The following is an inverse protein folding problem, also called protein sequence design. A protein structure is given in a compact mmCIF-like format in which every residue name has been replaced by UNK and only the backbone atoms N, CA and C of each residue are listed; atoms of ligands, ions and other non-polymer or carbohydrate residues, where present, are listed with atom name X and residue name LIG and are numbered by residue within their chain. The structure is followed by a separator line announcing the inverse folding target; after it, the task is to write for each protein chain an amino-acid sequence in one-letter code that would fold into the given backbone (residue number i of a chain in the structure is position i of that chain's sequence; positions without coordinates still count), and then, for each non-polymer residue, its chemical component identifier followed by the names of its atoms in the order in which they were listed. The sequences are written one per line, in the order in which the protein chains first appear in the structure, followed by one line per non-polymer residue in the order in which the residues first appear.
data_IF_130154051739
#
_entry.id   IF_130154051739
#
_cell.length_a   1.000
_cell.length_b   1.000
_cell.length_c   1.000
_cell.angle_alpha   90.00
_cell.angle_beta   90.00
_cell.angle_gamma   90.00
#
_symmetry.space_group_name_H-M   'P 1'
#
loop_
_entity.id
_entity.type
_entity.pdbx_description
1 polymer ?
#
# COMPACT_ATOMS: atom_id res chain seq x y z
N UNK A 1 -2.01 5.46 -5.33
CA UNK A 1 -3.21 6.16 -5.78
C UNK A 1 -4.27 6.60 -4.98
N UNK A 2 -5.35 7.39 -4.95
CA UNK A 2 -6.05 7.44 -3.64
C UNK A 2 -6.99 6.69 -4.27
N UNK A 3 -7.92 6.72 -3.17
CA UNK A 3 -9.67 5.57 -3.22
C UNK A 3 -10.54 6.06 -4.77
N UNK A 4 -10.68 4.48 -4.88
CA UNK A 4 -11.19 5.07 -6.41
C UNK A 4 -10.80 4.28 -7.58
N UNK A 5 -9.20 4.41 -8.03
CA UNK A 5 -8.57 3.88 -8.89
C UNK A 5 -8.90 1.99 -9.16
N UNK A 6 -9.36 1.87 -8.38
CA UNK A 6 -9.70 0.26 -8.00
C UNK A 6 -10.27 -0.70 -9.86
N UNK A 7 -8.92 -1.06 -10.79
CA UNK A 7 -9.49 -1.64 -11.56
C UNK A 7 -8.75 -1.38 -12.56
N UNK A 8 -8.41 -0.12 -12.56
CA UNK A 8 -7.50 0.60 -13.31
C UNK A 8 -5.83 1.08 -13.21
N UNK A 9 -5.04 0.67 -14.25
CA UNK A 9 -3.49 1.09 -13.90
C UNK A 9 -3.58 2.77 -14.14
N UNK A 10 -4.57 3.68 -14.78
CA UNK A 10 -4.14 4.85 -14.59
C UNK A 10 -4.46 5.71 -12.95
N UNK A 11 -3.57 5.91 -12.75
CA UNK A 11 -3.59 7.12 -11.82
C UNK A 11 -3.11 6.06 -10.46
N UNK A 12 -2.53 4.73 -10.69
CA UNK A 12 -1.32 4.49 -9.67
C UNK A 12 -0.09 4.59 -10.17
N UNK A 13 0.89 4.74 -9.23
CA UNK A 13 2.21 4.75 -9.30
C UNK A 13 2.92 3.79 -8.24
N UNK A 14 3.84 3.06 -9.30
CA UNK A 14 5.20 2.15 -8.36
C UNK A 14 6.03 2.97 -7.89
N UNK A 15 5.65 2.45 -6.54
CA UNK A 15 6.39 2.66 -5.30
C UNK A 15 7.50 1.48 -4.79
N UNK A 16 7.25 0.28 -5.26
CA UNK A 16 8.12 -0.71 -4.87
C UNK A 16 8.16 -1.95 -6.26
N UNK A 17 9.26 -1.96 -5.87
CA UNK A 17 8.87 -3.78 -7.79
C UNK A 17 10.35 -4.11 -6.60
N UNK A 18 10.39 -5.88 -7.20
CA UNK A 18 11.34 -6.63 -6.32
C UNK A 18 11.18 -7.79 -6.00
N UNK A 19 12.05 -9.10 -5.58
CA UNK A 19 11.47 -9.97 -5.56
C UNK A 19 11.59 -10.00 -3.37
N UNK A 20 10.92 -10.95 -3.41
CA UNK A 20 11.00 -11.50 -1.78
C UNK A 20 11.36 -13.24 -1.76
N UNK A 21 11.95 -13.64 -0.84
CA UNK A 21 12.29 -15.23 -0.96
C UNK A 21 11.09 -15.29 0.58
N UNK A 22 10.24 -16.41 0.70
CA UNK A 22 9.37 -16.48 1.53
C UNK A 22 10.17 -17.35 3.03
N UNK A 23 9.41 -16.51 4.03
CA UNK A 23 10.06 -17.05 5.46
C UNK A 23 9.87 -18.43 5.77
N UNK A 24 9.14 -18.82 4.88
CA UNK A 24 8.69 -20.43 5.28
C UNK A 24 7.39 -20.92 5.15
N UNK A 25 6.86 -22.07 5.75
CA UNK A 25 5.12 -22.68 5.35
C UNK A 25 4.50 -21.92 6.83
N UNK A 26 3.70 -21.13 6.61
CA UNK A 26 2.75 -20.75 7.61
C UNK A 26 3.00 -19.44 7.89
N UNK A 27 4.32 -18.49 7.52
CA UNK A 27 5.03 -17.56 7.98
C UNK A 27 4.50 -16.73 7.11
N UNK A 28 4.60 -15.71 7.29
CA UNK A 28 4.35 -14.06 6.74
C UNK A 28 5.64 -13.60 6.56
N UNK A 29 6.02 -13.22 5.70
CA UNK A 29 7.30 -12.62 4.95
C UNK A 29 7.22 -11.06 4.70
N UNK A 30 7.91 -10.01 5.52
CA UNK A 30 7.80 -8.54 5.16
C UNK A 30 8.68 -8.47 4.04
N UNK A 31 7.83 -7.60 3.61
CA UNK A 31 8.20 -6.65 2.61
C UNK A 31 9.43 -5.99 2.64
N UNK A 32 10.58 -6.02 2.21
CA UNK A 32 12.15 -5.21 2.53
C UNK A 32 11.54 -3.97 2.69
N UNK A 33 12.12 -2.68 3.64
CA UNK A 33 11.65 -1.43 3.14
C UNK A 33 12.92 -1.04 2.65
N UNK A 34 13.99 -1.24 2.34
CA UNK A 34 14.96 -0.72 1.08
C UNK A 34 13.60 -0.91 -0.11
N UNK A 35 13.24 -1.89 -0.32
CA UNK A 35 12.44 -2.04 -1.66
C UNK A 35 11.07 -0.99 -2.06
N UNK A 36 11.18 0.27 -0.52
CA UNK A 36 10.12 0.78 -0.93
C UNK A 36 10.60 2.44 -1.24
N UNK A 37 9.89 3.00 -2.08
CA UNK A 37 9.91 4.77 -2.20
C UNK A 37 9.02 5.14 -1.08
N UNK A 38 9.69 6.05 -0.02
CA UNK A 38 8.51 6.96 0.49
C UNK A 38 7.37 7.02 0.21
N UNK A 39 6.25 7.28 0.63
CA UNK A 39 5.22 7.75 0.42
C UNK A 39 4.46 9.00 1.19
N UNK A 40 4.41 10.30 0.67
CA UNK A 40 4.48 11.21 1.08
C UNK A 40 2.60 11.21 1.35
N UNK A 41 1.80 11.10 2.40
CA UNK A 41 0.57 11.37 2.69
C UNK A 41 -0.06 12.92 3.34
N UNK A 42 -0.86 13.40 2.41
CA UNK A 42 -0.94 14.70 2.97
C UNK A 42 -1.58 14.78 4.68
N UNK A 43 -1.72 15.04 5.20
CA UNK A 43 -2.84 15.33 6.58
C UNK A 43 -4.07 15.96 6.08
N UNK A 44 -5.39 15.35 7.29
CA UNK A 44 -6.77 16.44 6.98
C UNK A 44 -7.63 15.14 6.61
N UNK A 45 -7.26 14.34 6.25
CA UNK A 45 -8.00 13.08 5.68
C UNK A 45 -8.74 13.73 3.98
N UNK A 46 -9.78 12.82 3.88
CA UNK A 46 -10.31 13.10 2.42
C UNK A 46 -9.93 13.05 1.15
N UNK A 47 -10.07 13.50 0.25
CA UNK A 47 -9.62 13.12 -1.14
C UNK A 47 -7.87 13.92 -1.47
N UNK A 48 -7.26 14.23 -0.34
CA UNK A 48 -5.64 14.78 -0.70
C UNK A 48 -5.07 13.75 0.53
N UNK A 49 -5.68 13.40 1.33
CA UNK A 49 -5.42 12.65 2.86
C UNK A 49 -5.25 11.20 3.05
N UNK A 50 -5.98 10.69 2.18
CA UNK A 50 -6.21 8.92 1.88
C UNK A 50 -5.47 8.52 0.68
N UNK A 51 -4.82 7.57 0.86
CA UNK A 51 -4.10 6.94 -0.01
C UNK A 51 -4.37 5.41 -0.24
N UNK A 52 -4.31 4.73 -1.56
CA UNK A 52 -4.45 3.48 -1.92
C UNK A 52 -3.23 2.71 -2.48
N UNK A 53 -3.16 1.60 -1.65
CA UNK A 53 -1.74 0.82 -2.10
C UNK A 53 -2.55 -0.39 -2.75
N UNK A 54 -1.31 -1.02 -3.56
CA UNK A 54 -2.23 -2.15 -4.40
C UNK A 54 -1.04 -2.56 -4.21
N UNK A 55 -0.99 -3.92 -3.76
CA UNK A 55 0.19 -5.37 -3.63
C UNK A 55 -1.12 -6.45 -4.86
N UNK A 56 0.67 -6.98 -5.69
CA UNK A 56 0.42 -8.09 -6.45
C UNK A 56 1.65 -8.65 -6.43
N UNK A 57 1.72 -10.18 -6.50
CA UNK A 57 2.46 -11.44 -7.02
C UNK A 57 2.38 -11.96 -8.29
N UNK A 58 3.41 -12.46 -8.54
CA UNK A 58 3.58 -13.11 -9.69
C UNK A 58 2.91 -14.56 -9.01
N UNK A 59 2.97 -14.80 -8.00
CA UNK A 59 2.48 -16.34 -7.56
C UNK A 59 1.11 -16.23 -6.88
N UNK A 60 1.20 -17.29 -6.44
CA UNK A 60 -0.18 -17.37 -5.48
C UNK A 60 -0.57 -17.11 -4.30
N UNK A 61 0.37 -16.81 -3.64
CA UNK A 61 0.81 -17.18 -2.15
C UNK A 61 0.69 -15.62 -1.79
N UNK A 62 -0.02 -14.29 -2.08
CA UNK A 62 -0.70 -13.44 -0.99
C UNK A 62 -1.92 -13.97 -0.52
N UNK A 63 -1.24 -14.00 0.65
CA UNK A 63 -2.76 -14.44 1.88
C UNK A 63 -3.13 -13.07 1.89
N UNK A 64 -4.71 -13.34 1.92
CA UNK A 64 -5.59 -12.10 2.45
C UNK A 64 -6.50 -12.44 3.32
N UNK A 65 -7.00 -11.82 3.97
CA UNK A 65 -8.08 -11.80 5.25
C UNK A 65 -9.38 -11.12 4.94
N UNK A 66 -10.45 -11.56 5.22
CA UNK A 66 -11.75 -11.71 5.19
C UNK A 66 -11.54 -10.27 5.91
N UNK A 67 -12.41 -8.97 6.07
CA UNK A 67 -12.72 -8.02 6.99
C UNK A 67 -13.97 -8.65 7.96
N UNK A 68 -13.94 -8.41 9.15
CA UNK A 68 -15.22 -7.72 9.33
C UNK A 68 -15.65 -6.71 9.38
N UNK A 69 -17.08 -6.33 8.99
CA UNK A 69 -17.69 -4.88 9.24
C UNK A 69 -18.17 -5.15 10.96
N UNK A 70 -16.47 -3.88 11.22
CA UNK A 70 -16.41 -3.96 13.16
C UNK A 70 -17.98 -2.91 12.83
N UNK A 71 -18.80 -3.06 13.97
CA UNK A 71 -19.69 -2.35 14.33
C UNK A 71 -19.46 -1.93 15.59
N UNK A 72 -18.20 -2.03 16.30
CA UNK A 72 -17.71 -2.10 17.98
C UNK A 72 -16.36 -1.49 18.31
N UNK A 73 -15.57 -0.61 16.87
CA UNK A 73 -14.47 0.08 17.00
C UNK A 73 -15.66 1.60 17.13
N UNK A 74 -14.76 2.44 18.54
CA UNK A 74 -15.31 3.45 18.41
C UNK A 74 -15.55 4.92 17.49
N UNK A 75 -15.00 4.08 16.40
CA UNK A 75 -15.02 4.79 15.03
C UNK A 75 -16.33 5.06 14.26
N UNK A 76 -17.01 5.95 13.94
CA UNK A 76 -18.25 6.50 13.41
C UNK A 76 -17.96 5.76 11.94
N UNK A 77 -17.05 5.62 11.39
CA UNK A 77 -17.03 4.77 10.21
C UNK A 77 -16.83 3.34 10.14
N UNK A 78 -17.46 2.66 9.93
CA UNK A 78 -17.56 0.61 9.75
C UNK A 78 -16.62 0.52 9.22
N UNK A 79 -15.92 1.49 7.78
CA UNK A 79 -15.00 0.69 7.16
C UNK A 79 -13.26 0.66 7.64
N UNK A 80 -13.30 1.63 8.89
CA UNK A 80 -11.76 1.79 9.37
C UNK A 80 -11.95 -0.02 10.22
N UNK A 81 -10.53 -0.14 9.76
CA UNK A 81 -9.84 -1.32 10.02
C UNK A 81 -9.19 -1.13 11.79
N UNK A 82 -8.63 0.25 11.55
CA UNK A 82 -7.38 -0.12 12.93
C UNK A 82 -7.64 1.64 12.48
N UNK A 83 -6.82 2.54 13.97
CA UNK A 83 -7.01 3.81 14.12
C UNK A 83 -5.75 3.92 14.79
N UNK A 84 -5.05 5.34 14.79
CA UNK A 84 -4.09 5.67 15.44
C UNK A 84 -5.02 7.46 15.37
N UNK A 85 -3.97 8.14 16.54
CA UNK A 85 -4.46 9.77 16.53
C UNK A 85 -4.48 10.00 15.54
N UNK A 86 -3.33 9.99 14.78
CA UNK A 86 -2.80 9.97 13.24
C UNK A 86 -2.78 9.44 11.72
N UNK A 87 -3.38 8.40 11.67
CA UNK A 87 -3.74 7.00 10.68
C UNK A 87 -4.78 6.23 10.78
N UNK A 88 -5.54 6.15 9.92
CA UNK A 88 -6.72 5.52 10.09
C UNK A 88 -6.74 4.95 8.47
N UNK A 89 -6.50 3.26 9.24
CA UNK A 89 -6.54 1.96 7.97
C UNK A 89 -8.06 1.66 7.77
N UNK A 90 -8.16 1.71 6.29
CA UNK A 90 -9.54 1.32 6.00
C UNK A 90 -9.53 0.15 5.51
N UNK A 91 -11.09 -0.79 5.50
CA UNK A 91 -10.54 -2.05 4.29
C UNK A 91 -10.42 -1.94 3.04
N UNK A 92 -9.79 -2.88 2.43
CA UNK A 92 -9.23 -2.78 0.95
C UNK A 92 -10.49 -3.71 0.47
N UNK A 93 -9.84 -4.06 -0.81
CA UNK A 93 -10.44 -5.01 -1.85
C UNK A 93 -9.36 -5.72 -2.05
N UNK A 94 -10.06 -7.02 -2.47
CA UNK A 94 -8.80 -7.80 -3.25
C UNK A 94 -9.23 -7.85 -5.08
N UNK A 95 -8.32 -8.19 -5.75
CA UNK A 95 -8.70 -8.69 -7.31
C UNK A 95 -7.93 -9.49 -7.63
N UNK A 96 -8.66 -10.46 -8.10
CA UNK A 96 -9.15 -12.24 -8.18
C UNK A 96 -8.55 -12.49 -9.26
N UNK A 97 -8.02 -11.59 -10.12
CA UNK A 97 -7.15 -11.96 -11.51
C UNK A 97 -6.33 -10.64 -12.08
N UNK A 98 -5.20 -10.69 -13.13
CA UNK A 98 -4.41 -10.07 -13.37
C UNK A 98 -4.17 -10.63 -14.92
N UNK A 99 -4.44 -9.49 -15.76
CA UNK A 99 -4.47 -7.73 -15.64
C UNK A 99 -5.99 -7.83 -14.88
N UNK A 100 -6.38 -6.21 -14.79
CA UNK A 100 -7.03 -5.85 -13.85
C UNK A 100 -8.84 -5.88 -14.89
N UNK A 101 -9.64 -7.08 -14.10
CA UNK A 101 -10.65 -7.13 -15.08
C UNK A 101 -11.62 -5.83 -15.10
N UNK A 102 -12.88 -5.56 -15.65
CA UNK A 102 -13.92 -4.26 -15.90
C UNK A 102 -14.14 -4.31 -14.36
N UNK A 103 -13.84 -2.84 -13.77
CA UNK A 103 -14.63 -2.48 -12.65
C UNK A 103 -15.87 -2.82 -12.29
N UNK A 104 -17.12 -3.05 -13.64
CA UNK A 104 -18.31 -3.64 -13.51
C UNK A 104 -18.31 -5.07 -13.40
N UNK A 105 -17.43 -5.88 -13.31
CA UNK A 105 -17.33 -7.55 -13.23
C UNK A 105 -17.05 -7.67 -11.44
N UNK A 106 -17.84 -6.85 -10.56
CA UNK A 106 -18.32 -7.39 -9.44
C UNK A 106 -17.78 -8.52 -8.77
N UNK A 107 -17.78 -9.77 -9.22
CA UNK A 107 -17.62 -10.84 -9.09
C UNK A 107 -15.68 -10.88 -8.69
N UNK A 108 -15.12 -10.86 -9.39
CA UNK A 108 -13.62 -10.44 -9.27
C UNK A 108 -13.03 -9.53 -8.17
N UNK A 109 -13.57 -8.71 -7.65
CA UNK A 109 -13.59 -8.09 -6.31
C UNK A 109 -14.07 -8.50 -5.48
N UNK A 110 -13.19 -9.11 -4.29
CA UNK A 110 -13.68 -9.21 -3.40
C UNK A 110 -13.46 -8.02 -1.90
N UNK A 111 -14.55 -8.06 -1.28
CA UNK A 111 -14.51 -7.02 -0.12
C UNK A 111 -15.47 -7.56 0.85
N UNK A 112 -15.53 -6.71 1.87
CA UNK A 112 -14.02 -6.46 2.60
C UNK A 112 -12.89 -7.20 2.72
N UNK A 113 -11.56 -6.90 2.30
CA UNK A 113 -10.07 -7.32 2.73
C UNK A 113 -9.42 -6.26 3.66
N UNK A 114 -8.34 -7.12 4.88
CA UNK A 114 -8.22 -6.42 5.92
C UNK A 114 -6.76 -6.68 5.25
N UNK A 115 -5.84 -5.28 5.88
CA UNK A 115 -4.20 -5.43 5.83
C UNK A 115 -3.85 -6.08 6.72
N UNK A 116 -2.75 -7.22 6.25
CA UNK A 116 -2.08 -7.56 7.31
C UNK A 116 -0.48 -7.67 7.23
N UNK A 117 -0.18 -6.65 8.22
CA UNK A 117 0.83 -6.36 8.26
C UNK A 117 1.10 -4.78 9.30
N UNK A 118 2.27 -4.25 9.22
CA UNK A 118 2.72 -3.41 10.52
C UNK A 118 2.87 -2.17 9.17
N UNK A 119 2.36 -0.67 9.38
CA UNK A 119 2.97 0.58 8.91
C UNK A 119 3.98 1.15 9.87
N UNK A 120 4.95 1.20 9.25
CA UNK A 120 5.73 2.30 10.00
C UNK A 120 5.62 3.55 8.90
N UNK A 121 5.84 4.91 9.51
CA UNK A 121 5.30 6.09 9.23
C UNK A 121 6.26 7.20 9.84
N UNK A 122 6.78 8.12 9.71
CA UNK A 122 7.18 9.24 10.14
C UNK A 122 5.60 10.45 10.29
N UNK A 123 5.89 11.19 11.17
CA UNK A 123 4.66 12.01 11.24
C UNK A 123 5.17 13.21 10.51
N UNK A 124 6.62 13.12 10.79
CA UNK A 124 7.18 14.77 10.36
C UNK A 124 8.81 14.57 9.45
N UNK A 125 8.09 14.27 8.07
CA UNK A 125 9.20 13.88 7.37
C UNK A 125 9.82 15.38 7.03
N UNK A 126 9.17 16.39 6.99
CA UNK A 126 9.71 17.24 6.62
C UNK A 126 9.83 18.87 7.91
N UNK A 127 9.92 18.34 8.61
CA UNK A 127 10.17 18.56 10.32
C UNK A 127 10.63 17.88 11.04
N UNK A 128 12.62 17.61 10.99
CA UNK A 128 13.29 16.71 11.23
C UNK A 128 13.04 17.46 12.64
N UNK A 129 13.24 16.86 13.78
CA UNK A 129 13.11 17.09 15.33
C UNK A 129 14.05 18.12 15.60
N UNK A 130 14.14 18.91 15.58
CA UNK A 130 15.43 20.27 16.38
C UNK A 130 15.03 19.86 17.96
N UNK A 131 16.58 19.87 18.34
CA UNK A 131 16.21 19.78 19.89
C UNK A 131 16.65 21.61 20.11
N UNK A 132 16.87 22.12 18.85
CA UNK A 132 17.38 23.47 18.89
C UNK A 132 16.66 24.58 18.49
N UNK A 133 14.96 24.50 18.26
CA UNK A 133 14.06 24.99 18.33
C UNK A 133 13.59 25.36 16.97
N UNK A 134 12.34 26.28 16.62
CA UNK A 134 11.54 25.70 15.59
C UNK A 134 11.86 25.83 14.16
N UNK A 135 11.87 25.08 13.51
CA UNK A 135 12.39 24.51 12.14
C UNK A 135 11.94 24.69 11.37
N UNK A 136 12.03 25.99 10.60
CA UNK A 136 11.76 26.02 9.23
C UNK A 136 10.65 25.39 8.27
N UNK A 137 9.41 25.39 8.21
CA UNK A 137 8.75 24.30 7.63
C UNK A 137 9.24 23.93 5.98
N UNK A 138 9.95 23.33 5.50
CA UNK A 138 9.97 22.09 4.02
C UNK A 138 9.28 22.09 3.53
N UNK A 139 8.97 22.08 2.11
CA UNK A 139 7.89 21.67 1.46
C UNK A 139 8.45 20.29 1.18
N UNK A 140 7.20 19.75 1.33
CA UNK A 140 7.44 17.95 1.24
C UNK A 140 7.70 17.78 -0.32
N UNK A 141 8.35 17.97 -0.84
CA UNK A 141 8.40 17.58 -2.17
C UNK A 141 7.55 16.26 -2.90
N UNK A 142 7.10 16.17 -4.11
CA UNK A 142 6.44 14.47 -3.96
C UNK A 142 7.45 13.82 -4.33
N UNK A 143 7.81 12.61 -4.33
CA UNK A 143 8.90 11.52 -4.29
C UNK A 143 8.87 11.25 -5.23
N UNK A 144 9.94 11.05 -6.55
CA UNK A 144 9.73 10.72 -8.20
C UNK A 144 9.36 9.35 -7.95
N UNK A 145 8.08 9.03 -8.28
CA UNK A 145 7.70 7.30 -8.84
C UNK A 145 7.41 6.96 -10.15
N UNK A 146 7.76 5.78 -10.34
CA UNK A 146 7.40 5.02 -11.79
C UNK A 146 6.23 4.76 -12.25
N UNK A 147 5.66 5.29 -13.57
CA UNK A 147 4.40 4.79 -13.91
C UNK A 147 4.03 3.06 -13.96
N UNK A 148 3.00 2.57 -13.68
CA UNK A 148 2.67 1.19 -13.61
C UNK A 148 3.15 0.47 -14.49
N UNK A 149 3.33 -0.80 -14.69
CA UNK A 149 3.72 -1.48 -16.20
C UNK A 149 2.95 -2.67 -16.25
N UNK A 150 2.21 -2.41 -17.54
CA UNK A 150 1.52 -4.11 -17.87
C UNK A 150 2.20 -4.92 -17.71
N UNK A 151 3.20 -4.86 -18.15
CA UNK A 151 4.50 -6.23 -17.94
C UNK A 151 5.03 -6.20 -16.58
N UNK A 152 4.82 -7.46 -16.26
CA UNK A 152 5.46 -8.39 -15.30
C UNK A 152 6.98 -8.12 -15.19
N UNK A 153 7.35 -7.90 -14.08
CA UNK A 153 8.71 -7.58 -13.97
C UNK A 153 9.75 -9.11 -14.63
N UNK A 154 10.42 -9.05 -15.54
CA UNK A 154 10.57 -10.20 -15.98
C UNK A 154 12.23 -10.92 -15.66
N UNK A 155 12.29 -11.78 -14.72
CA UNK A 155 13.60 -12.51 -14.23
C UNK A 155 14.82 -12.23 -15.05
N UNK A 156 15.77 -11.75 -15.01
CA UNK A 156 17.04 -12.01 -15.49
C UNK A 156 17.87 -12.97 -14.54
N UNK A 157 17.77 -14.33 -14.21
CA UNK A 157 18.59 -14.87 -13.66
C UNK A 157 20.07 -14.29 -14.26
N UNK A 158 20.46 -13.58 -13.50
CA UNK A 158 22.45 -13.39 -13.60
C UNK A 158 22.74 -14.94 -13.62
N UNK A 159 22.99 -15.65 -14.97
CA UNK A 159 24.24 -16.54 -14.62
C UNK A 159 25.65 -15.45 -14.44
N UNK A 160 25.93 -16.43 -13.16
CA UNK A 160 27.63 -16.29 -13.05
C UNK A 160 27.91 -17.20 -13.61
N UNK A 161 28.29 -16.81 -15.10
CA UNK A 161 30.05 -17.74 -15.49
C UNK A 161 30.66 -17.82 -14.17
N UNK A 162 31.23 -19.34 -14.02
CA UNK A 162 32.33 -19.62 -13.10
C UNK A 162 33.43 -19.65 -13.57
#
# INVERSE_FOLDING_TARGET
SFEGFEGTYDGWDIVATGMVKGAGYGRYTPIPPELFTPVSIPGGGGAKGTRAFYLTLNSKDLVIKLGKSQSNSGATDNRVMASSPDLEIYNGKAVLSYPFPNPAETWFYHSPRVFLGVVTYDRLPCKPFSLYGPVDELPCGDVPTMKPTLKPTIYVEEEKEV
#
